data_IF_848903765783
#
_entry.id   IF_848903765783
#
_cell.length_a   1.000
_cell.length_b   1.000
_cell.length_c   1.000
_cell.angle_alpha   90.00
_cell.angle_beta   90.00
_cell.angle_gamma   90.00
#
_symmetry.space_group_name_H-M   'P 1'
#
loop_
_entity.id
_entity.type
_entity.pdbx_description
1 polymer ?
#
# COMPACT_ATOMS: atom_id res chain seq x y z
N UNK A 1 -23.94 -33.92 -3.43
CA UNK A 1 -23.74 -32.45 -3.19
C UNK A 1 -21.94 -32.73 -3.98
N UNK A 2 -21.62 -31.52 -4.69
CA UNK A 2 -20.29 -31.11 -4.68
C UNK A 2 -19.32 -31.59 -3.84
N UNK A 3 -18.16 -32.62 -3.78
CA UNK A 3 -17.15 -32.45 -3.65
C UNK A 3 -15.77 -31.58 -3.29
N UNK A 4 -15.47 -30.62 -2.41
CA UNK A 4 -14.14 -29.52 -2.84
C UNK A 4 -12.99 -29.76 -3.60
N UNK A 5 -13.18 -31.38 -2.58
CA UNK A 5 -11.58 -31.80 -3.21
C UNK A 5 -11.76 -32.39 -4.46
N UNK A 6 -13.41 -32.02 -5.44
CA UNK A 6 -12.93 -31.97 -6.90
C UNK A 6 -13.56 -30.95 -8.14
N UNK A 7 -12.75 -30.08 -7.11
CA UNK A 7 -13.03 -28.82 -7.56
C UNK A 7 -11.15 -28.35 -9.08
N UNK A 8 -11.29 -28.83 -10.13
CA UNK A 8 -10.00 -28.29 -10.71
C UNK A 8 -9.26 -27.37 -10.19
N UNK A 9 -8.04 -27.20 -10.50
CA UNK A 9 -6.83 -26.46 -9.85
C UNK A 9 -5.67 -26.74 -10.62
N UNK A 10 -5.85 -25.07 -10.76
CA UNK A 10 -4.26 -25.27 -11.47
C UNK A 10 -3.04 -24.44 -10.77
N UNK A 11 -1.93 -24.66 -10.63
CA UNK A 11 -0.64 -23.96 -10.09
C UNK A 11 0.26 -23.41 -11.22
N UNK A 12 0.23 -22.18 -10.88
CA UNK A 12 1.21 -21.17 -11.59
C UNK A 12 2.49 -20.31 -11.07
N UNK A 13 2.60 -19.85 -12.02
CA UNK A 13 4.23 -18.53 -11.41
C UNK A 13 4.08 -17.49 -12.36
N UNK A 14 4.14 -16.17 -11.76
CA UNK A 14 4.37 -15.26 -12.46
C UNK A 14 5.94 -15.25 -12.68
N UNK A 15 6.40 -14.60 -13.64
CA UNK A 15 8.20 -14.67 -14.05
C UNK A 15 7.89 -13.85 -15.11
N UNK A 16 9.47 -12.80 -15.67
CA UNK A 16 9.45 -11.85 -15.97
C UNK A 16 9.79 -11.97 -17.57
N UNK A 17 8.98 -13.70 -17.78
CA UNK A 17 8.91 -14.31 -19.29
C UNK A 17 7.37 -14.36 -19.18
N UNK A 18 6.87 -14.19 -18.16
CA UNK A 18 5.31 -13.91 -18.24
C UNK A 18 4.76 -15.46 -17.03
N UNK A 19 3.51 -15.96 -17.21
CA UNK A 19 2.82 -16.82 -16.97
C UNK A 19 3.55 -18.10 -16.88
N UNK A 20 4.09 -19.44 -15.96
CA UNK A 20 4.02 -20.42 -16.70
C UNK A 20 3.26 -21.33 -15.26
N UNK A 21 3.03 -22.30 -16.04
CA UNK A 21 2.07 -23.68 -15.73
C UNK A 21 3.57 -24.61 -14.66
N UNK A 22 3.41 -25.17 -13.42
CA UNK A 22 3.84 -25.56 -12.28
C UNK A 22 3.56 -26.89 -12.73
N UNK A 23 4.54 -27.62 -13.62
CA UNK A 23 4.41 -29.40 -13.59
C UNK A 23 5.28 -29.74 -12.38
N UNK A 24 5.36 -30.56 -12.32
CA UNK A 24 5.96 -31.84 -11.25
C UNK A 24 7.18 -31.37 -10.75
N UNK A 25 8.37 -31.18 -11.85
CA UNK A 25 9.56 -30.17 -11.87
C UNK A 25 9.63 -28.80 -11.02
N UNK A 26 8.89 -27.82 -11.75
CA UNK A 26 9.19 -26.83 -11.48
C UNK A 26 8.01 -26.42 -10.12
N UNK A 27 7.15 -27.63 -9.34
CA UNK A 27 7.24 -27.76 -7.85
C UNK A 27 7.82 -28.07 -6.98
N UNK A 28 9.16 -28.72 -7.38
CA UNK A 28 10.23 -29.21 -6.40
C UNK A 28 11.35 -27.55 -6.75
N UNK A 29 10.76 -26.52 -7.43
CA UNK A 29 11.70 -25.73 -7.55
C UNK A 29 11.72 -24.87 -6.42
N UNK A 30 12.76 -24.16 -5.79
CA UNK A 30 12.52 -23.19 -4.38
C UNK A 30 12.15 -22.10 -4.96
N UNK A 31 11.23 -20.87 -3.86
CA UNK A 31 11.07 -20.03 -4.20
C UNK A 31 12.20 -19.40 -4.13
N UNK A 32 11.86 -17.71 -5.05
CA UNK A 32 13.03 -16.85 -4.83
C UNK A 32 12.80 -16.27 -3.53
N UNK A 33 14.21 -16.07 -2.83
CA UNK A 33 14.36 -15.09 -1.23
C UNK A 33 14.18 -13.89 -1.57
N UNK A 34 13.13 -13.62 -0.64
CA UNK A 34 13.12 -12.04 -0.38
C UNK A 34 14.69 -11.47 -0.09
N UNK A 35 14.32 -9.79 -0.55
CA UNK A 35 15.66 -9.05 -0.45
C UNK A 35 16.65 -9.21 0.13
N UNK A 36 16.36 -9.60 1.38
CA UNK A 36 16.25 -9.65 3.28
C UNK A 36 17.64 -10.99 3.55
N UNK A 37 17.35 -12.04 2.19
CA UNK A 37 17.70 -13.22 2.68
C UNK A 37 19.24 -13.36 2.47
N UNK A 38 20.15 -13.61 3.21
CA UNK A 38 21.79 -13.58 3.02
C UNK A 38 22.10 -15.01 1.88
N UNK A 39 20.95 -15.91 1.89
CA UNK A 39 21.50 -16.93 0.87
C UNK A 39 20.38 -17.13 -0.56
N UNK A 40 20.19 -16.05 -0.78
CA UNK A 40 19.42 -16.00 -2.44
C UNK A 40 18.70 -16.96 -2.83
N UNK A 41 18.43 -17.87 -1.42
CA UNK A 41 17.10 -19.20 -1.79
C UNK A 41 16.09 -19.18 -0.85
N UNK A 42 14.99 -19.01 -0.85
CA UNK A 42 14.10 -19.57 -0.27
C UNK A 42 14.14 -20.98 0.34
N UNK A 43 14.11 -21.76 2.08
CA UNK A 43 13.99 -23.21 2.05
C UNK A 43 12.85 -23.81 1.53
N UNK A 44 11.35 -22.89 0.78
CA UNK A 44 10.47 -23.46 0.83
C UNK A 44 10.22 -23.04 -0.93
N UNK A 45 9.01 -24.32 -0.93
CA UNK A 45 9.31 -24.94 -2.45
C UNK A 45 7.93 -24.78 -3.75
N UNK A 46 7.89 -23.94 -4.32
CA UNK A 46 6.83 -23.79 -5.14
C UNK A 46 5.53 -24.78 -5.01
N UNK A 47 5.19 -25.82 -4.81
CA UNK A 47 4.60 -26.96 -4.60
C UNK A 47 4.36 -27.09 -3.34
N UNK A 48 4.81 -27.34 -2.03
CA UNK A 48 4.24 -26.53 -0.68
C UNK A 48 4.02 -25.66 -0.40
N UNK A 49 4.17 -24.79 -0.81
CA UNK A 49 3.94 -23.01 -1.31
C UNK A 49 2.24 -22.93 -1.34
N UNK A 50 2.10 -23.15 -2.85
CA UNK A 50 0.43 -23.06 -3.49
C UNK A 50 -0.40 -24.03 -2.76
N UNK A 51 0.38 -25.39 -2.31
CA UNK A 51 -0.90 -26.33 -1.84
C UNK A 51 -1.21 -26.29 -0.40
N UNK A 52 0.03 -25.38 0.16
CA UNK A 52 -0.51 -24.62 1.55
C UNK A 52 -1.90 -23.96 1.00
N UNK A 53 -1.96 -22.53 0.25
CA UNK A 53 -2.51 -21.92 -0.05
C UNK A 53 -3.84 -22.16 -0.38
N UNK A 54 -3.70 -23.52 -1.26
CA UNK A 54 -4.96 -24.41 -1.48
C UNK A 54 -5.64 -24.88 -0.87
N UNK A 55 -5.15 -25.99 0.24
CA UNK A 55 -5.49 -26.13 1.85
C UNK A 55 -6.43 -25.27 2.38
N UNK A 56 -6.15 -24.43 2.80
CA UNK A 56 -6.84 -22.99 2.98
C UNK A 56 -7.69 -22.48 2.42
N UNK A 57 -8.10 -22.51 1.20
CA UNK A 57 -9.42 -22.10 0.34
C UNK A 57 -10.02 -22.99 0.29
N UNK A 58 -9.61 -24.79 0.52
CA UNK A 58 -10.49 -25.60 0.80
C UNK A 58 -11.29 -25.91 2.09
N UNK A 59 -10.13 -25.44 3.35
CA UNK A 59 -10.54 -26.13 4.17
C UNK A 59 -12.17 -25.54 4.65
N UNK A 60 -12.64 -26.62 5.65
CA UNK A 60 -14.41 -26.93 6.16
C UNK A 60 -14.88 -26.33 4.93
N UNK A 61 -15.11 -27.58 3.86
CA UNK A 61 -15.96 -27.27 2.51
C UNK A 61 -16.19 -25.80 1.72
N UNK A 62 -14.87 -25.10 2.14
CA UNK A 62 -14.62 -24.05 1.13
C UNK A 62 -15.19 -22.76 1.78
N UNK A 63 -15.81 -22.98 2.98
CA UNK A 63 -16.50 -22.42 3.97
C UNK A 63 -16.35 -20.39 3.72
N UNK A 64 -15.25 -20.29 4.14
CA UNK A 64 -14.56 -18.95 4.71
C UNK A 64 -14.86 -18.42 2.83
N UNK A 65 -14.28 -18.93 1.78
CA UNK A 65 -13.89 -18.18 0.84
C UNK A 65 -15.12 -18.02 -0.29
N UNK A 66 -16.16 -19.13 0.33
CA UNK A 66 -17.81 -18.76 -0.51
C UNK A 66 -18.04 -17.54 0.08
N UNK A 67 -17.82 -17.70 1.52
CA UNK A 67 -18.34 -16.05 1.88
C UNK A 67 -17.66 -15.00 1.63
N UNK A 68 -16.56 -14.56 1.43
CA UNK A 68 -15.50 -14.12 0.50
C UNK A 68 -16.11 -13.67 -1.02
N UNK A 69 -16.24 -14.77 -1.37
CA UNK A 69 -16.80 -14.94 -2.72
C UNK A 69 -18.76 -13.97 -2.62
N UNK A 70 -19.34 -14.64 -2.07
CA UNK A 70 -20.55 -13.71 -1.46
C UNK A 70 -20.15 -12.55 -1.61
N UNK A 71 -19.61 -11.75 -0.59
CA UNK A 71 -19.11 -10.32 -0.45
C UNK A 71 -18.84 -9.71 -1.40
N UNK A 72 -18.20 -10.34 -2.30
CA UNK A 72 -17.86 -9.93 -3.22
C UNK A 72 -18.53 -10.01 -4.87
N UNK A 73 -19.67 -10.53 -4.69
CA UNK A 73 -20.34 -10.87 -6.06
C UNK A 73 -21.80 -10.04 -5.19
N UNK A 74 -21.70 -9.83 -4.23
CA UNK A 74 -23.33 -8.92 -3.79
C UNK A 74 -24.36 -10.20 -3.29
N UNK A 75 -24.42 -11.26 -3.76
CA UNK A 75 -25.00 -12.71 -3.57
C UNK A 75 -24.35 -13.95 -2.89
N UNK A 76 -25.29 -14.73 -2.40
CA UNK A 76 -25.02 -15.95 -1.43
C UNK A 76 -24.13 -17.03 -3.36
N UNK A 77 -23.14 -17.24 -2.94
CA UNK A 77 -22.36 -18.29 -3.60
C UNK A 77 -22.72 -19.89 -2.74
N UNK A 78 -22.58 -20.90 -3.61
CA UNK A 78 -22.52 -22.63 -3.07
C UNK A 78 -21.78 -23.02 -3.93
N UNK A 79 -21.10 -24.06 -3.05
CA UNK A 79 -20.22 -24.51 -4.06
C UNK A 79 -20.00 -24.92 -5.45
N UNK A 80 -20.88 -25.58 -5.66
CA UNK A 80 -21.74 -26.16 -7.38
C UNK A 80 -20.99 -25.12 -8.35
N UNK A 81 -20.97 -23.93 -8.05
CA UNK A 81 -21.07 -22.55 -8.93
C UNK A 81 -19.40 -22.47 -9.04
N UNK A 82 -18.77 -22.99 -8.33
CA UNK A 82 -17.03 -22.65 -8.18
C UNK A 82 -16.88 -24.04 -9.15
N UNK A 83 -16.27 -23.61 -10.50
CA UNK A 83 -15.92 -24.34 -11.69
C UNK A 83 -14.26 -24.85 -11.62
N UNK A 84 -13.52 -23.79 -11.05
CA UNK A 84 -11.97 -23.86 -11.10
C UNK A 84 -11.56 -22.64 -9.76
N UNK A 85 -10.76 -23.25 -9.89
CA UNK A 85 -9.53 -22.39 -8.91
C UNK A 85 -8.02 -22.57 -9.41
N UNK A 86 -7.77 -20.89 -9.98
CA UNK A 86 -6.35 -21.06 -10.50
C UNK A 86 -5.76 -20.36 -9.22
N UNK A 87 -4.21 -20.78 -8.79
CA UNK A 87 -3.23 -20.10 -7.87
C UNK A 87 -1.98 -20.30 -8.58
N UNK A 88 -1.65 -18.75 -8.40
CA UNK A 88 -0.14 -18.15 -9.07
C UNK A 88 1.23 -17.55 -8.06
N UNK A 89 1.64 -17.71 -7.62
CA UNK A 89 2.41 -17.02 -7.34
C UNK A 89 3.33 -15.94 -7.87
N UNK A 90 2.94 -14.56 -7.52
CA UNK A 90 2.91 -13.09 -7.93
C UNK A 90 4.02 -12.62 -7.87
N UNK A 91 4.28 -12.51 -6.21
CA UNK A 91 5.41 -12.11 -5.58
C UNK A 91 5.98 -12.31 -4.51
N UNK A 92 7.69 -12.11 -4.57
CA UNK A 92 8.24 -12.76 -3.88
C UNK A 92 8.85 -11.24 -2.60
N UNK A 93 7.92 -10.98 -2.32
CA UNK A 93 8.61 -9.79 -0.96
C UNK A 93 8.93 -9.99 0.42
N UNK A 94 10.06 -9.39 0.71
CA UNK A 94 10.98 -9.18 2.15
C UNK A 94 10.18 -10.25 3.36
N UNK A 95 9.11 -9.74 3.62
CA UNK A 95 7.86 -9.76 4.49
C UNK A 95 6.91 -11.18 4.15
N UNK A 96 6.08 -11.11 3.14
CA UNK A 96 5.37 -12.56 2.80
C UNK A 96 5.82 -12.55 1.53
N UNK A 97 5.18 -13.54 0.96
CA UNK A 97 5.20 -14.20 -0.39
C UNK A 97 3.66 -13.48 -0.69
N UNK A 98 3.38 -13.06 -2.13
CA UNK A 98 1.74 -13.48 -2.15
C UNK A 98 1.58 -13.87 -3.31
N UNK A 99 0.31 -14.78 -3.16
CA UNK A 99 -0.34 -15.47 -4.44
C UNK A 99 -1.27 -14.90 -4.68
N UNK A 100 -1.91 -15.35 -5.78
CA UNK A 100 -3.43 -14.96 -6.49
C UNK A 100 -4.08 -15.93 -6.25
N UNK A 101 -5.68 -15.91 -5.92
CA UNK A 101 -6.09 -16.98 -6.37
C UNK A 101 -7.27 -16.42 -6.80
N UNK A 102 -7.56 -16.80 -8.21
CA UNK A 102 -8.96 -17.05 -9.40
C UNK A 102 -9.51 -17.56 -9.22
N UNK A 103 -10.74 -17.64 -8.64
CA UNK A 103 -12.21 -18.48 -8.65
C UNK A 103 -13.06 -18.57 -9.74
N UNK A 104 -13.41 -19.05 -10.92
CA UNK A 104 -14.28 -19.53 -11.58
C UNK A 104 -15.58 -19.42 -11.23
N UNK A 105 -16.78 -18.88 -10.98
CA UNK A 105 -17.91 -18.70 -10.50
C UNK A 105 -18.90 -18.59 -11.45
N UNK A 106 -19.32 -19.78 -12.20
CA UNK A 106 -20.61 -19.26 -13.01
C UNK A 106 -20.27 -18.54 -14.43
N UNK A 107 -19.10 -18.73 -14.43
CA UNK A 107 -18.49 -17.99 -15.83
C UNK A 107 -18.09 -16.67 -15.49
N UNK A 108 -17.60 -16.70 -14.26
CA UNK A 108 -17.05 -14.75 -13.81
C UNK A 108 -15.63 -15.20 -12.73
N UNK A 109 -14.98 -14.71 -13.40
CA UNK A 109 -13.70 -15.24 -12.92
C UNK A 109 -13.42 -13.81 -11.41
N UNK A 110 -13.61 -14.49 -10.21
CA UNK A 110 -13.14 -13.19 -8.95
C UNK A 110 -11.90 -14.14 -8.02
N UNK A 111 -10.95 -12.75 -8.13
CA UNK A 111 -9.56 -12.86 -7.78
C UNK A 111 -9.33 -12.32 -6.17
N UNK A 112 -8.22 -12.96 -5.67
CA UNK A 112 -7.97 -13.18 -4.35
C UNK A 112 -6.69 -12.72 -4.18
N UNK A 113 -6.42 -11.73 -3.69
CA UNK A 113 -4.89 -11.50 -2.94
C UNK A 113 -4.66 -12.83 -1.53
N UNK A 114 -3.93 -13.78 -1.53
CA UNK A 114 -2.95 -14.35 -0.17
C UNK A 114 -1.93 -13.88 -0.34
N UNK A 115 -1.51 -13.15 0.98
CA UNK A 115 -0.56 -12.60 1.66
C UNK A 115 -0.27 -14.01 2.63
N UNK A 116 1.39 -14.48 2.18
CA UNK A 116 1.90 -15.72 2.78
C UNK A 116 3.13 -15.47 4.03
N UNK A 117 2.87 -15.75 5.25
CA UNK A 117 4.15 -15.51 6.21
C UNK A 117 4.59 -16.75 5.72
N UNK A 118 6.12 -16.47 5.70
CA UNK A 118 7.29 -17.79 5.71
C UNK A 118 7.96 -18.50 6.24
N UNK A 119 7.88 -17.54 7.39
CA UNK A 119 8.75 -17.58 8.83
C UNK A 119 8.15 -17.42 10.27
N UNK A 120 8.90 -17.39 11.17
CA UNK A 120 7.57 -17.34 12.34
C UNK A 120 7.72 -15.15 12.67
N UNK A 121 9.26 -14.95 12.33
CA UNK A 121 9.17 -13.70 12.36
C UNK A 121 7.90 -12.72 11.47
N UNK A 122 8.43 -13.41 10.48
CA UNK A 122 7.40 -12.87 9.25
C UNK A 122 5.44 -12.99 9.50
N UNK A 123 5.29 -14.13 10.44
CA UNK A 123 3.93 -14.30 10.88
C UNK A 123 3.50 -13.20 11.68
N UNK A 124 4.39 -12.67 12.78
CA UNK A 124 3.92 -12.17 14.01
C UNK A 124 3.24 -10.63 13.16
N UNK A 125 4.39 -10.14 11.51
CA UNK A 125 3.75 -9.37 11.09
C UNK A 125 2.54 -9.39 10.28
N UNK A 126 2.39 -10.61 9.97
CA UNK A 126 1.38 -10.98 8.93
C UNK A 126 -0.10 -10.26 10.19
N UNK A 127 0.16 -11.03 11.26
CA UNK A 127 -1.19 -10.82 12.35
C UNK A 127 -0.72 -9.42 12.65
N UNK A 128 -0.45 -8.62 12.70
CA UNK A 128 -0.63 -7.09 12.84
C UNK A 128 -0.90 -6.37 11.58
N UNK A 129 -0.62 -7.00 10.30
CA UNK A 129 -1.03 -5.96 9.31
C UNK A 129 -2.44 -6.40 9.41
N UNK A 130 -2.92 -7.69 9.52
CA UNK A 130 -4.16 -8.37 9.33
C UNK A 130 -5.01 -7.38 10.03
N UNK A 131 -4.99 -7.47 11.46
CA UNK A 131 -5.40 -6.93 12.42
C UNK A 131 -5.88 -5.25 12.08
N UNK A 132 -4.76 -4.64 11.75
CA UNK A 132 -4.95 -3.46 11.39
C UNK A 132 -5.39 -2.84 10.33
N UNK A 133 -4.62 -4.07 9.23
CA UNK A 133 -6.15 -3.47 7.71
C UNK A 133 -7.72 -3.56 8.14
N UNK A 134 -7.71 -4.81 8.82
CA UNK A 134 -9.36 -4.99 8.98
C UNK A 134 -9.80 -4.50 10.13
N UNK A 135 -9.11 -3.57 11.06
CA UNK A 135 -9.59 -2.61 11.66
C UNK A 135 -9.78 -1.37 10.98
N UNK A 136 -9.22 -0.77 10.15
CA UNK A 136 -8.76 0.52 9.29
C UNK A 136 -10.19 0.48 8.55
N UNK A 137 -10.17 -0.65 7.76
CA UNK A 137 -11.77 -0.61 6.51
C UNK A 137 -12.72 -0.76 7.35
N UNK A 138 -12.84 -1.32 8.28
CA UNK A 138 -14.03 -1.26 9.09
C UNK A 138 -14.62 -0.05 9.81
N UNK A 139 -13.50 0.52 10.57
CA UNK A 139 -13.74 1.57 10.92
C UNK A 139 -13.96 2.77 9.81
N UNK A 140 -13.37 2.61 8.77
CA UNK A 140 -13.22 4.25 7.99
C UNK A 140 -14.19 3.88 6.83
N UNK A 141 -14.31 2.76 5.90
CA UNK A 141 -15.46 2.57 5.05
C UNK A 141 -14.82 3.45 3.76
N UNK A 142 -13.73 3.29 3.70
CA UNK A 142 -13.21 4.24 2.52
C UNK A 142 -12.72 3.38 1.54
N UNK A 143 -12.81 3.02 0.22
CA UNK A 143 -12.60 2.15 -0.78
C UNK A 143 -10.44 2.23 -1.10
N UNK A 144 -10.15 2.52 -0.05
CA UNK A 144 -8.08 2.99 -0.51
C UNK A 144 -7.87 1.73 -0.03
N UNK A 145 -7.99 1.32 0.98
CA UNK A 145 -7.70 0.15 1.23
C UNK A 145 -7.97 -1.13 1.22
N UNK A 146 -7.78 -2.12 0.50
CA UNK A 146 -7.91 -3.77 0.02
C UNK A 146 -9.44 -3.98 1.46
N UNK A 147 -10.24 -5.13 0.65
CA UNK A 147 -10.88 -5.43 1.28
C UNK A 147 -10.51 -6.95 1.99
N UNK A 148 -10.41 -7.05 3.58
CA UNK A 148 -9.66 -7.92 4.08
C UNK A 148 -11.11 -8.84 4.34
N UNK A 149 -10.93 -10.45 3.88
CA UNK A 149 -11.79 -11.23 4.34
C UNK A 149 -11.76 -12.03 5.14
N UNK A 150 -10.81 -12.61 5.46
CA UNK A 150 -9.95 -14.12 6.78
C UNK A 150 -8.79 -14.39 6.78
N UNK A 151 -8.21 -14.92 8.20
CA UNK A 151 -6.69 -15.29 8.08
C UNK A 151 -6.79 -17.18 8.18
N UNK A 152 -6.04 -17.21 7.91
CA UNK A 152 -6.16 -19.07 8.45
C UNK A 152 -4.34 -19.71 8.54
N UNK A 153 -4.23 -20.94 8.17
CA UNK A 153 -3.13 -21.44 8.00
C UNK A 153 -3.37 -22.85 7.46
N UNK A 154 -2.48 -23.03 6.42
CA UNK A 154 -2.68 -23.80 5.17
C UNK A 154 -1.29 -24.74 5.97
N UNK A 155 -1.53 -25.68 5.43
CA UNK A 155 -1.02 -27.61 5.54
C UNK A 155 -0.12 -27.85 4.39
N UNK A 156 1.30 -27.97 5.14
CA UNK A 156 2.14 -28.35 4.03
C UNK A 156 2.93 -29.23 4.78
N UNK A 157 3.54 -30.45 3.28
CA UNK A 157 4.53 -31.47 3.76
C UNK A 157 5.52 -31.95 2.84
N UNK A 158 6.61 -31.54 3.15
CA UNK A 158 7.68 -32.07 2.30
C UNK A 158 8.16 -33.62 2.60
N UNK A 159 8.74 -34.34 1.80
CA UNK A 159 9.46 -35.14 1.68
C UNK A 159 10.52 -35.33 2.62
N UNK A 160 9.78 -36.27 3.36
CA UNK A 160 11.26 -36.79 4.58
C UNK A 160 11.40 -35.72 5.92
N UNK A 161 9.99 -34.21 5.87
CA UNK A 161 10.09 -33.56 6.84
C UNK A 161 9.11 -33.70 7.67
N UNK A 162 9.07 -33.15 8.94
CA UNK A 162 7.27 -32.75 9.28
C UNK A 162 6.11 -31.88 8.64
N UNK A 163 5.14 -32.15 9.35
CA UNK A 163 4.13 -31.30 9.10
C UNK A 163 4.15 -30.11 9.41
N UNK A 164 4.11 -28.97 8.34
CA UNK A 164 4.69 -27.52 8.82
C UNK A 164 3.46 -26.94 8.51
N UNK A 165 2.83 -25.65 9.09
CA UNK A 165 1.98 -24.85 9.08
C UNK A 165 2.46 -23.33 8.15
N UNK A 166 1.68 -23.00 7.04
CA UNK A 166 1.62 -21.76 6.42
C UNK A 166 0.70 -20.65 7.31
N UNK A 167 0.92 -19.67 7.75
CA UNK A 167 -0.17 -18.68 8.37
C UNK A 167 -0.16 -17.70 7.19
N UNK A 168 -1.17 -17.42 6.81
CA UNK A 168 -1.97 -16.37 5.64
C UNK A 168 -3.05 -15.57 5.75
N UNK A 169 -2.87 -14.18 5.21
CA UNK A 169 -4.82 -13.81 5.54
C UNK A 169 -4.81 -13.89 3.75
N UNK A 170 -6.51 -13.60 3.32
CA UNK A 170 -7.20 -13.57 2.43
C UNK A 170 -7.78 -12.02 1.97
N UNK A 171 -7.50 -11.39 0.99
CA UNK A 171 -7.72 -10.29 0.51
C UNK A 171 -8.23 -9.80 -0.36
N UNK A 172 -8.72 -8.51 -1.11
CA UNK A 172 -8.90 -8.34 -2.46
C UNK A 172 -8.11 -8.21 -3.05
N UNK A 173 -8.18 -8.75 -4.39
CA UNK A 173 -7.31 -8.80 -5.52
C UNK A 173 -7.07 -7.43 -6.58
N UNK A 174 -6.39 -6.44 -6.02
CA UNK A 174 -6.77 -5.07 -7.12
C UNK A 174 -6.02 -5.48 -8.60
N UNK A 175 -7.06 -5.43 -9.42
CA UNK A 175 -7.00 -5.55 -10.81
C UNK A 175 -6.41 -4.60 -11.94
N UNK A 176 -5.28 -4.88 -12.56
CA UNK A 176 -4.55 -4.21 -12.94
C UNK A 176 -4.52 -2.88 -12.67
N UNK A 177 -3.91 -2.95 -11.15
CA UNK A 177 -3.03 -1.45 -10.54
C UNK A 177 -1.62 -2.85 -10.19
N UNK A 178 -0.68 -1.58 -10.15
CA UNK A 178 0.73 -1.86 -10.61
C UNK A 178 1.71 -1.19 -9.69
N UNK A 179 2.61 -1.48 -9.47
CA UNK A 179 3.67 -0.93 -8.44
C UNK A 179 4.64 0.30 -9.28
N UNK A 180 5.01 1.42 -8.78
CA UNK A 180 5.72 2.30 -10.07
C UNK A 180 6.91 2.91 -8.64
N UNK A 181 7.80 3.20 -9.51
CA UNK A 181 8.97 4.08 -8.52
C UNK A 181 9.55 5.44 -9.37
N UNK A 182 9.84 6.29 -9.15
CA UNK A 182 11.12 7.16 -9.53
C UNK A 182 12.37 6.04 -10.50
N UNK A 183 12.46 6.11 -11.46
CA UNK A 183 13.64 5.85 -12.22
C UNK A 183 14.44 6.59 -13.08
N UNK A 184 15.85 6.64 -12.66
CA UNK A 184 16.57 7.44 -13.44
C UNK A 184 17.08 7.29 -15.29
N UNK A 185 16.41 7.63 -16.03
CA UNK A 185 16.48 7.62 -17.43
C UNK A 185 18.10 7.89 -17.49
N UNK A 186 19.04 7.00 -18.30
CA UNK A 186 20.16 6.90 -18.03
C UNK A 186 20.53 7.52 -19.63
N UNK A 187 20.48 7.99 -20.51
CA UNK A 187 20.30 9.08 -21.69
C UNK A 187 20.12 10.46 -21.34
N UNK A 188 19.94 11.08 -20.21
CA UNK A 188 19.65 12.35 -19.86
C UNK A 188 20.12 12.35 -18.45
N UNK A 189 19.77 11.70 -17.24
CA UNK A 189 20.02 11.96 -15.57
C UNK A 189 18.57 12.24 -15.33
N UNK A 190 17.61 12.78 -16.18
CA UNK A 190 16.44 12.50 -15.41
C UNK A 190 15.20 11.73 -14.35
N UNK A 191 14.60 11.89 -13.20
CA UNK A 191 14.34 11.10 -12.46
C UNK A 191 12.39 11.44 -12.76
N UNK A 192 12.36 10.10 -13.56
CA UNK A 192 10.75 9.79 -13.91
C UNK A 192 10.31 8.63 -13.05
N UNK A 193 8.48 8.79 -13.08
CA UNK A 193 7.96 7.95 -12.48
C UNK A 193 7.63 6.76 -13.40
N UNK A 194 8.37 5.59 -13.11
CA UNK A 194 7.90 4.39 -14.07
C UNK A 194 7.01 3.66 -13.21
N UNK A 195 5.79 3.00 -14.12
CA UNK A 195 5.16 2.49 -13.88
C UNK A 195 5.25 0.73 -13.97
N UNK A 196 5.73 -0.28 -12.90
CA UNK A 196 5.82 -1.23 -13.53
C UNK A 196 4.66 -2.62 -13.85
N UNK A 197 4.88 -2.64 -15.20
CA UNK A 197 3.57 -3.32 -15.72
C UNK A 197 4.00 -4.56 -16.41
N UNK A 198 4.22 -5.93 -16.03
CA UNK A 198 4.58 -7.02 -16.12
C UNK A 198 3.88 -7.59 -17.75
N UNK A 199 2.34 -7.23 -17.73
CA UNK A 199 2.30 -7.25 -18.55
C UNK A 199 1.70 -6.73 -20.14
N UNK A 200 1.84 -5.65 -19.59
CA UNK A 200 2.03 -4.44 -20.96
C UNK A 200 3.73 -3.90 -21.06
N UNK A 201 4.76 -4.33 -20.13
CA UNK A 201 5.62 -3.70 -20.14
C UNK A 201 5.93 -2.38 -19.41
N UNK A 202 6.74 -1.91 -18.99
CA UNK A 202 6.71 -0.98 -18.06
C UNK A 202 7.01 0.69 -18.68
N UNK A 203 6.11 1.68 -18.09
CA UNK A 203 6.22 2.84 -18.85
C UNK A 203 6.68 4.17 -17.98
N UNK A 204 6.80 5.37 -18.27
CA UNK A 204 6.45 6.80 -17.58
C UNK A 204 5.51 6.95 -17.51
N UNK A 205 4.96 7.77 -16.49
CA UNK A 205 4.12 8.54 -15.66
C UNK A 205 4.45 9.72 -16.42
N UNK A 206 3.28 10.36 -17.15
CA UNK A 206 3.06 12.00 -17.64
C UNK A 206 2.77 12.78 -16.34
N UNK A 207 3.64 13.87 -16.56
CA UNK A 207 3.47 14.55 -15.16
C UNK A 207 2.49 15.04 -14.47
N UNK A 208 1.11 15.19 -15.55
CA UNK A 208 0.01 15.15 -15.27
C UNK A 208 -0.58 14.04 -14.43
N UNK A 209 -0.34 12.71 -14.64
CA UNK A 209 -0.61 11.58 -14.09
C UNK A 209 0.16 11.42 -13.03
N UNK A 210 1.28 12.05 -12.53
CA UNK A 210 2.54 12.03 -11.18
C UNK A 210 1.60 13.09 -10.57
N UNK A 211 1.02 13.94 -11.30
CA UNK A 211 0.01 15.45 -9.78
C UNK A 211 -0.84 14.19 -9.47
N UNK A 212 -1.54 13.76 -9.95
CA UNK A 212 -2.82 13.26 -9.43
C UNK A 212 -2.25 12.02 -8.80
N UNK A 213 -1.53 11.26 -8.80
CA UNK A 213 -0.75 10.29 -8.40
C UNK A 213 -0.50 11.09 -6.95
N UNK A 214 0.37 12.16 -6.68
CA UNK A 214 0.68 12.69 -5.18
C UNK A 214 -0.50 13.64 -4.65
N UNK A 215 -1.50 13.90 -5.85
CA UNK A 215 -3.03 14.56 -4.56
C UNK A 215 -3.52 12.91 -3.86
N UNK A 216 -3.59 12.20 -4.60
CA UNK A 216 -4.29 10.84 -4.32
C UNK A 216 -3.97 10.41 -2.96
N UNK A 217 -2.46 10.08 -2.81
CA UNK A 217 -1.62 9.76 -2.15
C UNK A 217 -2.01 10.76 -0.40
N UNK A 218 -1.32 11.97 -0.67
CA UNK A 218 -1.57 12.76 0.10
C UNK A 218 -3.05 12.74 0.84
N UNK A 219 -4.42 12.68 -0.15
CA UNK A 219 -5.83 12.54 -0.02
C UNK A 219 -5.79 12.02 0.76
N UNK A 220 -5.58 10.22 0.40
CA UNK A 220 -5.61 9.17 1.27
C UNK A 220 -5.23 9.00 2.49
N UNK A 221 -3.62 9.39 2.72
CA UNK A 221 -3.31 9.40 4.04
C UNK A 221 -3.76 10.48 4.86
N UNK A 222 -4.10 11.29 4.61
CA UNK A 222 -5.19 12.50 5.55
C UNK A 222 -6.38 11.75 5.62
N UNK A 223 -7.21 11.06 4.86
CA UNK A 223 -8.35 10.58 4.77
C UNK A 223 -8.29 10.06 7.03
N UNK A 224 -6.93 9.05 6.48
CA UNK A 224 -6.77 8.39 8.07
C UNK A 224 -6.13 8.86 8.95
N UNK A 225 -6.18 10.52 9.02
CA UNK A 225 -5.55 11.12 10.11
C UNK A 225 -6.46 11.26 10.99
N UNK A 226 -6.56 10.93 12.56
CA UNK A 226 -7.23 11.36 13.31
C UNK A 226 -7.28 12.17 14.24
N UNK A 227 -7.71 13.46 14.29
CA UNK A 227 -8.07 15.26 14.71
C UNK A 227 -7.55 15.01 16.09
N UNK A 228 -8.80 13.59 16.97
CA UNK A 228 -8.85 13.95 18.71
C UNK A 228 -7.69 13.14 18.59
N UNK A 229 -7.10 12.12 18.36
CA UNK A 229 -5.89 11.08 19.07
C UNK A 229 -5.22 10.75 18.44
N UNK A 230 -4.43 12.04 17.29
CA UNK A 230 -3.50 12.22 15.85
C UNK A 230 -2.27 10.92 15.59
N UNK A 231 -3.53 10.05 15.85
CA UNK A 231 -3.13 8.80 14.77
C UNK A 231 -2.75 8.95 13.74
N UNK A 232 -2.09 8.05 12.87
CA UNK A 232 -1.86 8.63 11.51
C UNK A 232 -1.45 7.08 10.42
N UNK A 233 -1.32 7.07 9.35
CA UNK A 233 -0.63 5.94 9.03
C UNK A 233 1.00 6.42 9.02
N UNK A 234 1.56 5.40 9.65
CA UNK A 234 3.52 5.92 9.63
C UNK A 234 3.69 4.58 10.33
N UNK A 235 5.18 4.30 9.56
CA UNK A 235 5.86 5.11 8.47
C UNK A 235 5.06 4.36 7.13
N UNK A 236 5.67 5.10 6.45
CA UNK A 236 5.00 4.80 4.79
C UNK A 236 5.52 5.42 3.70
N UNK A 237 5.89 4.48 2.49
CA UNK A 237 6.74 4.99 0.97
C UNK A 237 5.50 5.12 0.19
N UNK A 238 5.40 6.31 -0.65
CA UNK A 238 4.24 6.43 -1.40
C UNK A 238 4.45 5.28 -2.81
N UNK A 239 6.09 5.10 -3.22
CA UNK A 239 6.53 3.86 -4.09
C UNK A 239 6.52 2.52 -2.97
N UNK A 240 7.98 2.21 -3.17
CA UNK A 240 8.17 1.10 -2.35
C UNK A 240 7.26 -0.14 -1.86
N UNK A 241 6.16 -0.20 -2.59
CA UNK A 241 5.39 -0.89 -2.27
C UNK A 241 3.90 -1.23 -1.51
N UNK A 242 3.80 0.29 -0.97
CA UNK A 242 2.66 0.27 0.08
C UNK A 242 1.63 0.68 -0.70
N UNK A 243 1.98 1.50 -1.65
CA UNK A 243 0.72 2.08 -2.80
C UNK A 243 0.69 1.22 -4.14
N UNK A 244 -0.11 1.45 -5.13
CA UNK A 244 -0.18 0.84 -6.29
C UNK A 244 -1.22 1.61 -7.05
N UNK A 245 -1.18 1.90 -8.55
CA UNK A 245 -1.49 2.65 -9.20
C UNK A 245 -2.54 1.70 -10.39
N UNK A 246 -3.81 2.27 -10.74
CA UNK A 246 -4.40 1.88 -11.82
C UNK A 246 -4.42 4.09 -13.05
N UNK A 247 -3.93 3.40 -14.35
CA UNK A 247 -3.88 4.85 -15.18
C UNK A 247 -5.27 4.65 -15.53
N UNK A 248 -5.96 5.68 -15.76
CA UNK A 248 -7.10 6.01 -15.99
C UNK A 248 -7.43 7.11 -16.79
N UNK A 249 -6.93 6.76 -18.16
CA UNK A 249 -6.55 8.23 -18.70
C UNK A 249 -5.34 9.20 -18.87
N UNK A 250 -5.45 10.03 -18.24
CA UNK A 250 -4.83 11.26 -18.13
C UNK A 250 -4.98 11.64 -16.43
N UNK A 251 -5.29 10.36 -15.78
CA UNK A 251 -5.58 10.20 -14.51
C UNK A 251 -4.90 8.92 -13.78
N UNK A 252 -4.92 9.26 -12.04
CA UNK A 252 -4.59 7.84 -12.32
C UNK A 252 -5.36 7.19 -11.03
N UNK A 253 -5.77 6.10 -10.47
CA UNK A 253 -6.50 5.35 -9.12
C UNK A 253 -5.39 4.75 -8.47
N UNK A 254 -5.11 5.50 -7.07
CA UNK A 254 -4.56 4.96 -6.51
C UNK A 254 -4.82 4.11 -5.41
N UNK A 255 -4.50 3.24 -4.45
CA UNK A 255 -4.76 2.47 -3.40
C UNK A 255 -3.29 2.04 -2.29
N UNK A 256 -3.82 2.08 -1.25
CA UNK A 256 -2.54 1.63 -0.37
C UNK A 256 -2.79 0.44 0.14
N UNK A 257 -1.94 -0.41 -0.17
CA UNK A 257 -2.21 -1.89 0.00
C UNK A 257 -1.79 -2.34 1.52
N UNK A 258 -0.76 -1.49 1.81
CA UNK A 258 0.15 -2.18 3.08
C UNK A 258 0.13 -0.65 3.72
N UNK A 259 0.13 -1.19 5.57
CA UNK A 259 0.10 0.01 6.55
C UNK A 259 0.59 -0.82 7.57
N UNK A 260 1.61 -0.41 7.97
CA UNK A 260 2.83 -0.59 9.18
C UNK A 260 2.55 -0.45 10.01
N UNK A 261 2.24 0.61 10.86
CA UNK A 261 1.73 0.85 11.56
C UNK A 261 0.13 1.94 11.43
N UNK A 262 -0.43 2.20 12.77
CA UNK A 262 -1.43 3.48 12.70
C UNK A 262 -1.57 3.69 14.47
N UNK A 263 -1.00 4.75 14.52
CA UNK A 263 -0.19 5.46 15.91
C UNK A 263 0.00 6.72 15.88
N UNK A 264 -0.69 7.12 17.18
CA UNK A 264 0.42 8.78 17.02
C UNK A 264 1.75 8.82 17.21
N UNK A 265 2.19 9.60 16.14
CA UNK A 265 3.52 10.12 16.06
C UNK A 265 4.17 11.86 17.29
N UNK A 266 2.76 12.05 17.41
CA UNK A 266 3.36 13.27 18.50
C UNK A 266 2.61 12.67 19.68
N UNK A 267 2.83 13.06 21.31
CA UNK A 267 2.60 12.63 22.14
C UNK A 267 1.83 14.22 22.61
N UNK A 268 1.04 14.86 22.35
CA UNK A 268 0.47 16.29 23.15
C UNK A 268 -0.14 15.91 24.58
N UNK A 269 0.05 15.53 25.13
CA UNK A 269 -0.30 15.32 26.58
C UNK A 269 -1.24 15.91 27.40
N UNK A 270 -1.61 17.37 26.32
CA UNK A 270 -2.54 18.31 26.26
C UNK A 270 -3.43 18.94 25.96
N UNK A 271 -4.50 18.15 25.53
CA UNK A 271 -5.79 18.31 24.64
C UNK A 271 -6.44 19.70 24.00
N UNK A 272 -5.26 20.62 24.02
CA UNK A 272 -5.47 22.16 23.92
C UNK A 272 -5.12 22.41 22.46
N UNK A 273 -7.04 23.40 21.85
CA UNK A 273 -6.70 23.51 20.43
C UNK A 273 -5.39 23.90 19.96
N UNK A 274 -4.50 24.25 20.52
CA UNK A 274 -3.05 25.04 20.17
C UNK A 274 -2.08 23.30 19.58
N UNK A 275 -1.94 22.63 20.51
CA UNK A 275 -1.23 21.00 20.36
C UNK A 275 -2.21 20.55 18.89
N UNK A 276 -3.11 20.46 19.22
CA UNK A 276 -4.48 19.77 17.58
C UNK A 276 -4.03 20.29 16.62
N UNK A 277 -3.76 21.61 16.35
CA UNK A 277 -3.23 22.64 15.12
C UNK A 277 -1.84 21.82 14.48
N UNK A 278 -0.78 22.20 15.83
CA UNK A 278 0.42 21.83 15.38
C UNK A 278 0.63 20.52 15.22
N UNK A 279 -0.02 19.40 15.83
CA UNK A 279 -0.11 18.26 15.68
C UNK A 279 -0.26 18.31 13.97
N UNK A 280 -1.22 18.66 13.55
CA UNK A 280 -2.32 18.99 12.09
C UNK A 280 -0.69 19.38 10.91
N UNK A 281 -0.20 20.34 11.52
CA UNK A 281 1.01 21.26 10.19
C UNK A 281 2.13 20.09 10.24
N UNK A 282 2.34 19.69 11.58
CA UNK A 282 3.81 18.82 11.53
C UNK A 282 3.02 17.44 10.51
N UNK A 283 1.85 16.87 10.71
CA UNK A 283 1.42 15.86 9.65
C UNK A 283 1.38 16.53 8.57
N UNK A 284 0.77 17.83 8.31
CA UNK A 284 1.10 18.51 6.99
C UNK A 284 2.60 18.35 6.12
N UNK A 285 3.37 19.06 7.18
CA UNK A 285 4.57 19.16 6.71
C UNK A 285 5.50 18.19 6.01
N UNK A 286 5.24 16.47 7.28
CA UNK A 286 5.54 15.41 6.91
C UNK A 286 5.39 15.27 5.97
N UNK A 287 3.90 15.50 5.25
CA UNK A 287 3.06 14.48 4.60
C UNK A 287 4.04 15.04 3.12
N UNK A 288 4.40 16.38 3.13
CA UNK A 288 4.96 17.18 2.03
C UNK A 288 6.29 16.59 1.64
N UNK A 289 7.23 16.30 2.55
CA UNK A 289 8.65 15.99 2.25
C UNK A 289 8.66 15.07 2.03
N UNK A 290 7.46 13.77 2.91
CA UNK A 290 7.73 12.28 2.98
C UNK A 290 7.21 12.03 1.41
N UNK A 291 6.52 12.88 0.94
CA UNK A 291 6.50 12.72 -0.99
C UNK A 291 7.25 13.00 -1.66
N UNK A 292 7.90 13.79 -1.60
CA UNK A 292 9.62 13.70 -2.11
C UNK A 292 10.24 12.68 -1.87
N UNK A 293 10.64 11.95 -1.25
CA UNK A 293 11.50 11.16 -0.90
C UNK A 293 10.84 9.82 -1.43
N UNK A 294 12.46 9.71 -2.28
CA UNK A 294 11.35 7.99 -2.55
C UNK A 294 13.52 7.03 -2.93
N UNK A 295 13.01 6.38 -3.28
CA UNK A 295 14.26 5.06 -3.90
C UNK A 295 14.30 4.67 -5.36
N UNK A 296 15.42 5.09 -6.07
CA UNK A 296 15.57 4.97 -7.45
C UNK A 296 15.12 2.99 -7.49
N UNK A 297 13.94 2.81 -8.20
CA UNK A 297 13.71 1.59 -8.51
C UNK A 297 13.40 0.81 -7.33
N UNK A 298 12.73 1.65 -6.28
CA UNK A 298 12.89 0.90 -5.20
C UNK A 298 13.64 0.10 -4.03
N UNK A 299 15.17 0.22 -4.61
CA UNK A 299 15.89 -0.34 -3.56
C UNK A 299 17.02 0.39 -4.03
N UNK A 300 17.32 1.48 -4.47
CA UNK A 300 18.65 2.09 -5.36
C UNK A 300 18.90 3.17 -3.92
N UNK A 301 19.38 4.37 -4.37
CA UNK A 301 19.59 5.33 -4.24
C UNK A 301 18.53 6.48 -3.31
N UNK A 302 18.24 6.84 -2.57
CA UNK A 302 17.28 7.83 -2.01
C UNK A 302 17.49 9.00 -2.50
N UNK A 303 16.20 9.74 -3.36
CA UNK A 303 16.37 10.89 -4.31
C UNK A 303 15.36 11.64 -3.16
N UNK A 304 15.34 12.99 -4.31
CA UNK A 304 14.27 14.21 -3.90
C UNK A 304 13.81 14.47 -6.11
N UNK A 305 12.21 14.14 -5.46
CA UNK A 305 11.37 14.22 -6.39
C UNK A 305 11.14 15.35 -6.97
N UNK A 306 11.13 15.71 -8.08
CA UNK A 306 10.39 17.64 -8.67
C UNK A 306 9.42 17.73 -7.66
N UNK A 307 9.26 18.93 -8.13
CA UNK A 307 8.88 19.84 -7.61
C UNK A 307 7.37 19.96 -7.65
N UNK A 308 6.75 19.94 -8.69
CA UNK A 308 5.43 19.43 -9.28
C UNK A 308 4.47 18.19 -8.57
N UNK A 309 5.24 17.77 -7.72
CA UNK A 309 5.00 17.08 -6.35
C UNK A 309 3.94 17.44 -5.25
N UNK A 310 4.32 18.97 -4.64
CA UNK A 310 3.87 19.96 -4.29
C UNK A 310 2.40 20.43 -4.81
N UNK A 311 2.21 20.43 -5.94
CA UNK A 311 0.90 20.66 -7.03
C UNK A 311 -0.34 19.79 -6.90
N UNK A 312 0.44 18.58 -6.53
CA UNK A 312 -0.38 17.67 -6.20
C UNK A 312 -0.91 17.45 -4.63
N UNK A 313 0.30 17.21 -3.44
CA UNK A 313 -0.14 17.12 -2.17
C UNK A 313 -0.76 18.21 -1.81
N UNK A 314 -0.71 19.81 -1.75
CA UNK A 314 -1.41 20.39 -0.93
C UNK A 314 -3.32 20.11 -1.48
N UNK A 315 -3.26 20.44 -2.56
CA UNK A 315 -4.78 20.17 -2.73
C UNK A 315 -5.62 18.56 -2.28
N UNK A 316 -4.29 17.74 -2.56
CA UNK A 316 -5.27 16.46 -2.12
C UNK A 316 -5.04 16.53 -0.44
N UNK A 317 -4.21 17.36 0.50
CA UNK A 317 -4.23 17.07 1.62
C UNK A 317 -5.66 17.99 1.85
N UNK A 318 -5.92 19.00 1.29
CA UNK A 318 -7.15 19.67 1.60
C UNK A 318 -8.53 18.96 1.26
N UNK A 319 -8.52 17.98 0.13
CA UNK A 319 -9.66 17.55 0.19
C UNK A 319 -9.98 16.09 0.69
N UNK A 320 -8.49 15.80 1.33
CA UNK A 320 -8.70 14.71 2.60
C UNK A 320 -9.35 15.32 3.55
N UNK A 321 -8.92 16.83 4.33
CA UNK A 321 -9.71 17.41 5.27
C UNK A 321 -11.50 17.37 5.05
N UNK A 322 -11.77 17.66 3.37
CA UNK A 322 -12.97 18.22 3.53
C UNK A 322 -13.95 16.83 3.48
N UNK A 323 -13.49 15.75 2.77
CA UNK A 323 -14.28 14.65 2.59
C UNK A 323 -14.52 13.45 4.02
N UNK A 324 -12.92 14.10 4.78
CA UNK A 324 -13.05 13.57 6.27
C UNK A 324 -14.35 14.39 7.02
N UNK A 325 -14.57 15.02 7.15
CA UNK A 325 -15.63 16.11 7.62
C UNK A 325 -16.57 15.62 8.41
N UNK A 326 -17.20 15.15 9.58
CA UNK A 326 -18.22 14.52 10.09
C UNK A 326 -17.55 13.26 10.84
N UNK A 327 -16.49 12.74 10.58
CA UNK A 327 -15.86 11.02 10.69
C UNK A 327 -14.78 11.25 12.04
N UNK A 328 -15.61 11.67 13.10
CA UNK A 328 -14.48 11.93 14.40
C UNK A 328 -13.58 12.96 14.35
N UNK A 329 -14.01 14.46 13.70
CA UNK A 329 -13.00 15.83 13.91
C UNK A 329 -13.89 16.49 14.33
N UNK A 330 -14.42 16.50 15.02
CA UNK A 330 -15.25 17.14 15.89
C UNK A 330 -14.35 18.13 16.39
N UNK A 331 -14.76 19.55 16.20
CA UNK A 331 -13.79 20.45 16.32
C UNK A 331 -12.55 20.80 15.64
N UNK A 332 -12.29 20.18 14.71
CA UNK A 332 -11.57 20.41 13.72
C UNK A 332 -11.75 21.93 12.90
N UNK A 333 -11.09 22.85 12.81
CA UNK A 333 -10.86 24.08 11.90
C UNK A 333 -11.63 23.52 10.24
N UNK A 334 -12.78 24.07 9.75
CA UNK A 334 -12.72 23.73 8.16
C UNK A 334 -11.29 24.40 7.29
N UNK A 335 -11.34 22.90 6.65
CA UNK A 335 -10.96 23.14 5.35
C UNK A 335 -9.36 24.71 4.80
N UNK A 336 -10.35 25.42 4.49
CA UNK A 336 -10.77 26.96 4.33
C UNK A 336 -9.89 27.73 5.41
N UNK A 337 -10.26 27.59 6.75
CA UNK A 337 -9.45 27.89 7.44
C UNK A 337 -7.84 27.11 8.19
N UNK A 338 -8.15 26.52 7.75
CA UNK A 338 -6.98 25.72 7.68
C UNK A 338 -5.60 26.19 6.59
N UNK A 339 -6.39 26.05 5.07
CA UNK A 339 -5.96 26.24 3.84
C UNK A 339 -5.00 28.37 4.69
N UNK A 340 -6.05 29.02 5.30
CA UNK A 340 -5.78 29.96 5.31
C UNK A 340 -4.40 30.00 6.36
N UNK A 341 -4.52 29.65 7.34
CA UNK A 341 -3.78 29.34 8.70
C UNK A 341 -2.11 28.74 8.01
N UNK A 342 -1.92 27.75 7.05
CA UNK A 342 -1.01 27.45 6.59
C UNK A 342 -0.78 28.72 5.66
N UNK A 343 -1.02 29.49 4.99
CA UNK A 343 -0.69 30.44 3.84
C UNK A 343 0.17 31.93 4.48
N UNK A 344 -0.64 32.25 6.05
CA UNK A 344 0.05 32.87 6.81
C UNK A 344 1.31 33.20 7.31
N UNK A 345 1.92 31.32 7.29
CA UNK A 345 3.02 31.04 8.16
C UNK A 345 4.26 31.97 6.98
N UNK A 346 5.50 32.40 7.72
CA UNK A 346 6.18 33.38 7.41
C UNK A 346 7.11 31.77 6.55
N UNK A 347 8.61 32.00 5.94
CA UNK A 347 9.11 31.11 6.00
C UNK A 347 10.66 30.41 7.11
N UNK A 348 10.50 31.79 7.76
CA UNK A 348 11.12 30.74 9.71
C UNK A 348 10.35 30.33 10.38
N UNK A 349 8.95 30.57 10.40
CA UNK A 349 7.88 29.50 11.19
C UNK A 349 7.96 28.75 10.34
N UNK A 350 7.74 28.53 9.00
CA UNK A 350 8.28 26.98 8.29
C UNK A 350 9.20 26.15 8.81
N UNK A 351 10.69 26.75 8.93
CA UNK A 351 11.75 26.13 8.76
C UNK A 351 11.81 25.99 10.68
N UNK A 352 11.08 26.38 11.59
CA UNK A 352 11.31 26.09 12.52
C UNK A 352 10.01 25.00 12.84
N UNK A 353 9.25 24.97 12.06
CA UNK A 353 8.15 23.62 11.83
C UNK A 353 9.27 22.26 11.36
N UNK A 354 10.12 22.37 10.11
CA UNK A 354 10.50 21.58 9.95
C UNK A 354 11.81 21.18 11.09
N UNK A 355 12.59 22.03 11.80
CA UNK A 355 13.33 21.36 12.73
C UNK A 355 12.31 20.83 13.63
N UNK A 356 11.33 20.95 13.81
CA UNK A 356 10.27 20.51 15.17
C UNK A 356 10.03 18.80 14.52
N UNK A 357 9.90 19.16 13.02
CA UNK A 357 9.64 17.91 12.41
C UNK A 357 10.59 16.58 12.56
N UNK A 358 11.76 16.89 12.00
CA UNK A 358 13.33 16.32 12.28
C UNK A 358 13.41 15.73 13.73
N UNK A 359 13.29 16.40 14.84
CA UNK A 359 12.83 15.98 16.33
C UNK A 359 11.97 15.01 16.44
N UNK A 360 10.39 14.99 15.58
CA UNK A 360 9.35 14.03 16.01
C UNK A 360 9.50 13.12 14.79
N UNK A 361 9.69 12.86 14.15
CA UNK A 361 9.69 11.45 13.00
C UNK A 361 11.09 11.28 12.76
N UNK A 362 10.79 9.67 12.56
CA UNK A 362 12.00 9.07 12.31
C UNK A 362 12.92 8.96 10.49
N UNK A 363 13.44 9.78 10.45
CA UNK A 363 14.31 9.80 9.02
C UNK A 363 15.70 8.76 9.32
N UNK A 364 15.84 8.11 7.90
CA UNK A 364 17.18 7.84 8.17
C UNK A 364 18.34 9.34 7.86
N UNK A 365 19.51 8.54 7.98
CA UNK A 365 20.50 9.37 7.86
C UNK A 365 21.04 10.18 6.40
N UNK A 366 20.29 9.22 5.36
CA UNK A 366 20.45 9.36 4.03
C UNK A 366 18.92 9.98 3.58
N UNK A 367 18.13 10.06 4.20
CA UNK A 367 16.56 10.72 3.81
C UNK A 367 17.05 12.05 4.65
N UNK A 368 17.73 12.57 5.79
CA UNK A 368 18.14 13.55 6.52
C UNK A 368 18.99 14.61 5.74
N UNK A 369 20.14 13.84 4.92
CA UNK A 369 21.00 14.68 4.09
C UNK A 369 20.22 15.11 3.55
N UNK A 370 19.00 14.54 2.59
CA UNK A 370 18.11 15.54 1.48
C UNK A 370 17.40 16.13 1.88
N UNK A 371 17.23 16.24 3.14
CA UNK A 371 16.08 17.34 3.79
C UNK A 371 16.86 18.78 4.27
N UNK A 372 18.13 18.31 4.63
CA UNK A 372 19.08 19.68 4.72
C UNK A 372 18.95 19.82 3.17
N UNK A 373 19.73 19.37 2.65
CA UNK A 373 20.20 19.80 1.57
C UNK A 373 19.07 20.69 0.45
N UNK A 374 17.65 20.15 0.45
CA UNK A 374 16.44 20.35 -0.17
C UNK A 374 15.32 21.41 0.94
N UNK A 375 15.37 21.02 1.92
CA UNK A 375 14.31 21.95 2.84
C UNK A 375 14.18 22.97 2.37
N UNK A 376 14.72 24.43 2.30
CA UNK A 376 14.73 25.74 2.24
C UNK A 376 14.26 25.89 1.07
N UNK A 377 14.65 25.28 -0.05
CA UNK A 377 13.60 24.90 -1.38
C UNK A 377 12.77 24.76 -1.68
N UNK A 378 12.01 23.87 -0.79
CA UNK A 378 10.95 23.08 -0.37
C UNK A 378 9.98 24.02 0.48
N UNK A 379 10.56 24.50 1.40
CA UNK A 379 9.71 25.81 2.07
C UNK A 379 9.20 26.66 1.14
N UNK A 380 10.01 27.16 0.50
CA UNK A 380 9.64 28.82 -0.65
C UNK A 380 8.88 27.94 -1.25
N UNK A 381 8.92 26.46 -2.59
CA UNK A 381 8.14 26.28 -2.96
C UNK A 381 6.79 26.09 -2.57
N UNK A 382 6.63 25.28 -1.19
CA UNK A 382 5.51 25.16 -0.74
C UNK A 382 4.94 26.11 -0.31
N UNK A 383 5.35 27.45 0.14
CA UNK A 383 4.72 28.90 0.01
C UNK A 383 4.12 29.36 -0.97
N UNK A 384 4.84 28.84 -2.21
CA UNK A 384 3.99 29.26 -3.92
C UNK A 384 2.95 28.43 -3.95
N UNK A 385 2.92 27.23 -3.66
CA UNK A 385 1.56 26.46 -4.44
C UNK A 385 0.37 26.53 -3.33
N UNK A 386 0.55 26.81 -1.56
CA UNK A 386 -0.33 27.53 -1.06
C UNK A 386 -0.91 28.59 -1.29
N UNK A 387 -0.02 29.42 -2.14
CA UNK A 387 -0.77 30.86 -2.53
C UNK A 387 -1.62 30.63 -3.73
N UNK A 388 -1.03 30.10 -4.61
CA UNK A 388 -1.51 29.63 -5.73
C UNK A 388 -2.96 28.43 -5.82
N UNK A 389 -2.97 27.66 -4.50
CA UNK A 389 -4.02 27.05 -4.31
C UNK A 389 -5.49 27.58 -4.04
N UNK A 390 -5.64 28.89 -3.58
CA UNK A 390 -6.79 29.61 -3.27
C UNK A 390 -7.93 29.36 -4.63
N UNK A 391 -7.24 29.77 -5.81
CA UNK A 391 -8.50 29.21 -6.68
C UNK A 391 -9.18 27.80 -7.36
N UNK A 392 -8.10 26.59 -6.64
CA UNK A 392 -8.90 25.19 -6.63
C UNK A 392 -9.79 25.43 -5.94
N UNK A 393 -9.74 25.77 -4.62
CA UNK A 393 -10.89 25.75 -3.35
C UNK A 393 -12.41 26.18 -3.56
N UNK A 394 -12.73 27.41 -4.37
CA UNK A 394 -13.80 27.97 -4.76
C UNK A 394 -13.68 27.87 -6.43
N UNK A 395 -14.18 26.92 -6.80
CA UNK A 395 -14.95 27.09 -8.22
C UNK A 395 -15.71 27.99 -8.58
#
# INVERSE_FOLDING_TARGET
MKDASKIPVRLLATTPRGEVHLGAKSRATHLPAGPQSAEGQSELRYGPYLGAVHYLLLRNNCQKILAALAHRLGRLVKLKEVDAIEIRAEKHGAFYHVARADLSVSGQIVSFAVNVAVSNATRAQLERDFTLLHSLTNRYNYKFLPQIYFKGAGIYRELGKPLRWLHMFVAEWLRDYHEFHLHRDQSDGSSQMLLWDLGRGSRYLSKHQCVWLYRQGAKILTLYYNWNTFKQIYPWHHAAGDFVLKEMGDTVDLRLVMVRDYAAVVDFTTSKKAGKLLALILFFLHLTIQMRIDRLDGVGDVVWAEDYCLEGVVPGFLEGLTEGQGRGRRGMPSPTEIHALLRNFTGEEWLQFLVELLGTYNFSQEELSLIRDHGEGHIDRLQQVLADSQELLFP
#
